data_IF_083626369394
#
_entry.id   IF_083626369394
#
_cell.length_a   1.000
_cell.length_b   1.000
_cell.length_c   1.000
_cell.angle_alpha   90.00
_cell.angle_beta   90.00
_cell.angle_gamma   90.00
#
_symmetry.space_group_name_H-M   'P 1'
#
loop_
_entity.id
_entity.type
_entity.pdbx_description
1 polymer ?
#
# COMPACT_ATOMS: atom_id res chain seq x y z
N UNK A 1 21.12 14.99 -18.22
CA UNK A 1 19.59 15.07 -18.00
C UNK A 1 19.50 14.01 -18.88
N UNK A 2 18.92 12.69 -18.62
CA UNK A 2 18.11 11.92 -19.16
C UNK A 2 17.07 11.94 -19.24
N UNK A 3 15.86 12.14 -20.16
CA UNK A 3 14.42 11.96 -20.05
C UNK A 3 13.91 10.83 -19.84
N UNK A 4 13.56 11.15 -18.22
CA UNK A 4 12.41 10.34 -17.66
C UNK A 4 11.36 9.73 -19.03
N UNK A 5 12.02 8.24 -19.40
CA UNK A 5 10.65 7.90 -20.32
C UNK A 5 9.64 7.12 -19.16
N UNK A 6 8.87 8.34 -18.77
CA UNK A 6 7.24 7.00 -18.40
C UNK A 6 6.97 6.68 -19.27
N UNK A 7 7.08 5.68 -19.79
CA UNK A 7 6.03 4.77 -20.26
C UNK A 7 4.89 4.43 -19.34
N UNK A 8 3.53 4.93 -19.63
CA UNK A 8 2.55 4.45 -19.13
C UNK A 8 1.30 4.21 -19.93
N UNK A 9 0.54 3.42 -20.24
CA UNK A 9 -0.49 2.76 -20.48
C UNK A 9 -1.73 3.01 -20.05
N UNK A 10 -2.59 3.95 -20.21
CA UNK A 10 -3.94 4.00 -20.25
C UNK A 10 -5.21 3.56 -20.40
N UNK A 11 -5.19 2.32 -21.41
CA UNK A 11 -6.34 1.90 -21.90
C UNK A 11 -7.76 2.17 -20.77
N UNK A 12 -8.68 2.86 -21.45
CA UNK A 12 -10.20 2.54 -20.91
C UNK A 12 -11.36 1.72 -21.99
N UNK A 13 -11.94 1.59 -21.54
CA UNK A 13 -12.72 0.41 -22.06
C UNK A 13 -14.28 0.77 -21.32
N UNK A 14 -15.32 0.86 -21.72
CA UNK A 14 -16.65 1.49 -20.94
C UNK A 14 -16.57 2.19 -19.49
N UNK A 15 -16.83 1.14 -18.90
CA UNK A 15 -16.15 1.66 -16.92
C UNK A 15 -14.61 1.10 -16.44
N UNK A 16 -14.35 0.61 -17.14
CA UNK A 16 -13.30 -0.15 -17.14
C UNK A 16 -11.55 0.78 -17.19
N UNK A 17 -11.43 1.35 -16.46
CA UNK A 17 -9.59 1.97 -16.70
C UNK A 17 -8.79 1.48 -16.58
N UNK A 18 -7.47 0.88 -17.23
CA UNK A 18 -6.55 0.08 -16.91
C UNK A 18 -5.45 1.00 -16.91
N UNK A 19 -4.24 0.75 -15.99
CA UNK A 19 -2.97 1.46 -16.00
C UNK A 19 -1.80 0.27 -16.09
N UNK A 20 -0.74 0.64 -17.15
CA UNK A 20 0.13 -0.20 -17.01
C UNK A 20 1.63 0.40 -16.99
N UNK A 21 2.48 0.14 -16.19
CA UNK A 21 4.03 0.83 -16.50
C UNK A 21 4.49 1.29 -15.31
N UNK A 22 4.95 2.78 -15.25
CA UNK A 22 5.18 3.38 -14.33
C UNK A 22 4.25 4.67 -13.91
N UNK A 23 2.96 4.08 -12.83
CA UNK A 23 1.50 4.93 -13.00
C UNK A 23 1.63 5.17 -11.58
N UNK A 24 0.61 6.72 -11.41
CA UNK A 24 0.34 6.98 -9.79
C UNK A 24 -1.40 6.75 -10.10
N UNK A 25 -1.32 6.29 -8.56
CA UNK A 25 -3.04 6.45 -8.33
C UNK A 25 -3.05 6.99 -7.20
N UNK A 26 -4.31 6.85 -6.69
CA UNK A 26 -4.78 7.97 -5.35
C UNK A 26 -6.16 7.43 -5.09
N UNK A 27 -6.15 6.60 -3.83
CA UNK A 27 -7.18 6.35 -3.11
C UNK A 27 -7.98 7.38 -2.30
N UNK A 28 -7.27 8.01 -1.02
CA UNK A 28 -7.51 9.20 -0.46
C UNK A 28 -6.29 9.75 -0.02
N UNK A 29 -5.96 10.95 0.55
CA UNK A 29 -5.45 11.67 1.27
C UNK A 29 -4.37 11.16 2.60
N UNK A 30 -5.35 10.45 3.27
CA UNK A 30 -4.80 9.14 4.37
C UNK A 30 -3.83 7.92 4.14
N UNK A 31 -4.25 7.53 2.93
CA UNK A 31 -3.78 5.67 2.85
C UNK A 31 -2.87 5.98 1.35
N UNK A 32 -3.28 6.06 0.10
CA UNK A 32 -2.45 5.86 -1.16
C UNK A 32 -2.62 7.31 -1.55
N UNK A 33 -2.00 8.51 -1.32
CA UNK A 33 -1.63 10.00 -2.19
C UNK A 33 -1.06 10.10 -3.18
N UNK A 34 -1.34 9.43 -4.79
CA UNK A 34 -0.25 9.83 -5.97
C UNK A 34 1.00 9.54 -5.69
N UNK A 35 1.33 8.40 -5.29
CA UNK A 35 2.59 7.33 -5.15
C UNK A 35 2.63 6.67 -6.18
N UNK A 36 3.33 6.73 -6.77
CA UNK A 36 4.22 6.45 -8.04
C UNK A 36 4.60 5.15 -7.92
N UNK A 37 4.50 4.06 -8.37
CA UNK A 37 5.07 2.56 -8.78
C UNK A 37 5.05 2.22 -9.82
N UNK A 38 6.11 1.62 -10.15
CA UNK A 38 5.79 0.31 -11.52
C UNK A 38 5.45 -1.09 -11.31
N UNK A 39 3.76 -0.87 -12.18
CA UNK A 39 3.48 -2.30 -12.17
C UNK A 39 1.85 -1.80 -12.88
N UNK A 40 0.82 -2.31 -12.45
CA UNK A 40 -0.53 -2.18 -12.45
C UNK A 40 -1.99 -1.47 -11.90
N UNK A 41 -2.20 -0.99 -12.31
CA UNK A 41 -3.52 -0.74 -11.75
C UNK A 41 -5.20 -0.83 -12.78
N UNK A 42 -6.16 -1.06 -11.77
CA UNK A 42 -7.28 -0.76 -12.71
C UNK A 42 -8.64 -0.34 -11.29
N UNK A 43 -9.47 0.53 -12.88
CA UNK A 43 -10.35 1.38 -11.97
C UNK A 43 -11.91 1.26 -12.44
N UNK A 44 -12.64 0.18 -11.88
CA UNK A 44 -14.05 -0.25 -12.25
C UNK A 44 -15.47 0.75 -11.81
N UNK A 45 -16.52 1.46 -12.30
CA UNK A 45 -16.89 2.29 -11.99
C UNK A 45 -18.21 1.86 -12.37
N UNK A 46 -19.40 0.54 -11.76
CA UNK A 46 -20.40 0.18 -12.52
C UNK A 46 -21.74 1.17 -11.56
N UNK A 47 -22.13 2.08 -12.04
CA UNK A 47 -23.27 2.97 -12.11
C UNK A 47 -22.00 3.28 -10.03
N UNK A 48 -23.27 3.14 -9.60
CA UNK A 48 -22.86 3.50 -7.57
C UNK A 48 -21.51 3.42 -7.58
N UNK A 49 -20.71 2.40 -7.57
CA UNK A 49 -19.65 2.07 -7.32
C UNK A 49 -18.75 2.63 -8.09
N UNK A 50 -17.51 2.23 -7.14
CA UNK A 50 -15.92 2.70 -7.80
C UNK A 50 -15.06 1.60 -6.93
N UNK A 51 -14.22 0.79 -8.20
CA UNK A 51 -13.58 -0.25 -7.54
C UNK A 51 -12.52 0.32 -8.09
N UNK A 52 -11.45 0.26 -7.27
CA UNK A 52 -9.60 0.27 -7.61
C UNK A 52 -8.95 -0.31 -7.21
N UNK A 53 -8.10 -0.96 -7.94
CA UNK A 53 -6.79 -1.92 -7.21
C UNK A 53 -5.65 -1.90 -8.13
N UNK A 54 -3.96 -2.01 -7.40
CA UNK A 54 -3.38 -2.04 -7.83
C UNK A 54 -2.44 -2.65 -7.23
N UNK A 55 -1.39 -3.34 -8.12
CA UNK A 55 0.18 -3.88 -7.73
C UNK A 55 1.06 -3.35 -8.34
N UNK A 56 2.48 -3.40 -7.76
CA UNK A 56 3.17 -3.32 -8.41
C UNK A 56 5.30 -2.76 -7.26
N UNK A 57 6.29 -2.33 -8.06
CA UNK A 57 7.39 -2.56 -7.57
C UNK A 57 6.98 -1.02 -7.15
N UNK A 58 7.15 -0.43 -5.31
CA UNK A 58 6.68 0.93 -5.29
C UNK A 58 8.51 1.61 -4.74
N UNK A 59 9.32 0.88 -4.90
CA UNK A 59 10.49 1.27 -4.63
C UNK A 59 11.70 0.32 -5.12
N UNK A 60 12.51 0.75 -5.84
CA UNK A 60 13.67 0.00 -6.61
C UNK A 60 14.77 -0.08 -5.18
N UNK A 61 15.05 -1.10 -5.28
CA UNK A 61 16.77 -1.81 -4.36
C UNK A 61 17.84 -0.58 -4.90
N UNK A 62 18.46 -0.58 -3.65
CA UNK A 62 19.81 0.11 -3.81
C UNK A 62 20.92 -0.51 -3.48
N UNK A 63 21.70 -1.01 -3.74
CA UNK A 63 22.79 -1.80 -3.19
C UNK A 63 23.89 -0.74 -3.01
N UNK A 64 24.71 -1.29 -1.73
CA UNK A 64 26.03 -0.62 -1.36
C UNK A 64 27.20 -1.02 -2.33
N UNK A 65 27.82 0.25 -3.19
CA UNK A 65 28.95 -0.22 -3.99
C UNK A 65 29.73 1.41 -3.50
N UNK A 66 30.87 1.13 -2.92
CA UNK A 66 31.69 1.82 -2.03
C UNK A 66 31.88 2.80 -2.59
N UNK A 67 32.39 2.79 -3.78
CA UNK A 67 33.21 4.02 -4.95
C UNK A 67 32.01 4.74 -5.41
N UNK A 68 30.48 4.88 -5.21
CA UNK A 68 29.45 5.00 -5.98
C UNK A 68 28.27 5.55 -4.86
N UNK A 69 28.35 5.24 -4.04
CA UNK A 69 27.19 5.55 -3.13
C UNK A 69 27.62 5.60 -1.81
N UNK A 70 26.70 5.82 -0.47
CA UNK A 70 26.94 6.07 0.55
C UNK A 70 26.20 4.63 1.31
N UNK A 71 26.24 4.24 2.49
CA UNK A 71 25.61 2.57 3.16
C UNK A 71 24.33 3.34 3.22
N UNK A 72 24.00 4.56 4.11
CA UNK A 72 22.73 5.47 4.47
C UNK A 72 21.76 5.37 2.69
N UNK A 73 22.18 5.92 1.53
CA UNK A 73 21.50 5.40 0.94
C UNK A 73 20.75 3.91 0.06
N UNK A 74 21.49 3.03 0.66
CA UNK A 74 20.82 1.27 0.51
C UNK A 74 19.32 1.20 0.72
N UNK A 75 18.52 0.39 -0.09
CA UNK A 75 17.08 0.34 0.12
C UNK A 75 17.11 -1.16 -0.52
N UNK A 76 15.69 -1.92 0.61
CA UNK A 76 15.15 -2.91 0.20
C UNK A 76 14.70 -2.46 -0.85
N UNK A 77 14.00 -3.61 -2.12
CA UNK A 77 13.16 -3.42 -3.08
C UNK A 77 11.73 -3.74 -2.29
N UNK A 78 10.57 -2.25 -2.84
CA UNK A 78 9.53 -2.72 -1.82
C UNK A 78 8.49 -2.79 -2.94
N UNK A 79 7.42 -3.88 -2.42
CA UNK A 79 6.54 -4.37 -3.28
C UNK A 79 5.31 -4.03 -2.76
N UNK A 80 4.03 -3.76 -3.42
CA UNK A 80 2.74 -3.41 -2.66
C UNK A 80 1.70 -3.46 -3.62
N UNK A 81 0.62 -3.27 -2.72
CA UNK A 81 -0.77 -3.33 -3.84
C UNK A 81 -2.00 -2.86 -2.67
N UNK A 82 -3.03 -2.76 -3.36
CA UNK A 82 -4.13 -2.36 -2.63
C UNK A 82 -5.31 -2.45 -3.45
N UNK A 83 -6.62 -2.06 -2.67
CA UNK A 83 -7.68 -2.28 -3.01
C UNK A 83 -8.64 -0.97 -2.28
N UNK A 84 -9.31 -0.32 -3.17
CA UNK A 84 -10.50 0.54 -2.56
C UNK A 84 -11.74 0.32 -3.11
N UNK A 85 -12.72 0.01 -2.36
CA UNK A 85 -13.85 -0.39 -2.48
C UNK A 85 -15.05 1.20 -2.17
N UNK A 86 -15.64 1.98 -3.10
CA UNK A 86 -16.10 2.44 -2.59
C UNK A 86 -17.92 2.66 -2.98
N UNK A 87 -18.93 2.88 -2.66
CA UNK A 87 -19.99 2.90 -2.90
C UNK A 87 -20.59 4.45 -2.35
N UNK A 88 -21.53 5.14 -3.65
CA UNK A 88 -22.00 6.81 -3.82
C UNK A 88 -23.50 6.77 -4.32
N UNK A 89 -24.28 7.47 -3.68
CA UNK A 89 -25.51 7.52 -3.77
C UNK A 89 -25.93 8.83 -3.42
N UNK A 90 -26.55 10.07 -4.07
CA UNK A 90 -27.22 11.15 -3.99
C UNK A 90 -26.33 12.39 -2.69
N UNK A 91 -24.97 11.88 -3.08
CA UNK A 91 -24.22 12.36 -1.40
C UNK A 91 -23.55 12.21 -0.67
N UNK A 92 -24.07 10.43 -0.30
CA UNK A 92 -23.97 9.97 0.65
C UNK A 92 -22.83 9.04 0.23
N UNK A 93 -22.13 8.56 0.80
CA UNK A 93 -20.82 7.20 0.61
C UNK A 93 -20.64 6.74 1.78
N UNK A 94 -19.74 5.74 1.24
CA UNK A 94 -18.80 5.16 2.05
C UNK A 94 -17.73 3.98 1.01
N UNK A 95 -16.40 4.55 1.40
CA UNK A 95 -15.22 3.81 0.68
C UNK A 95 -14.40 3.11 1.82
N UNK A 96 -14.44 2.00 1.21
CA UNK A 96 -13.15 1.02 1.95
C UNK A 96 -11.96 0.62 1.48
N UNK A 97 -10.42 1.05 2.13
CA UNK A 97 -9.19 1.06 1.38
C UNK A 97 -8.17 -0.07 2.50
N UNK A 98 -7.68 -0.64 1.70
CA UNK A 98 -7.04 -1.60 2.20
C UNK A 98 -5.52 -1.49 1.37
N UNK A 99 -4.81 -1.29 1.73
CA UNK A 99 -3.12 -1.57 1.52
C UNK A 99 -2.14 -2.10 2.19
N UNK A 100 -1.09 -2.89 1.22
CA UNK A 100 -0.19 -3.75 1.86
C UNK A 100 1.29 -3.30 1.36
N UNK A 101 2.53 -2.71 2.12
CA UNK A 101 3.85 -2.74 1.23
C UNK A 101 4.74 -3.68 2.04
N UNK A 102 5.58 -4.16 1.56
CA UNK A 102 6.50 -4.98 1.77
C UNK A 102 7.98 -5.36 1.41
N UNK A 103 8.63 -5.29 1.96
CA UNK A 103 10.04 -5.28 1.40
C UNK A 103 10.52 -6.90 0.99
N UNK A 104 11.79 -6.64 0.40
CA UNK A 104 12.06 -8.19 0.26
C UNK A 104 13.05 -7.94 0.26
N UNK A 105 13.16 -9.04 1.66
CA UNK A 105 14.84 -9.06 1.96
C UNK A 105 15.62 -9.61 1.12
N UNK A 106 15.32 -10.45 0.32
CA UNK A 106 16.15 -11.14 -0.71
C UNK A 106 17.05 -10.18 -1.82
N UNK A 107 16.15 -9.15 -1.71
CA UNK A 107 16.54 -7.68 -2.84
C UNK A 107 18.52 -7.61 -2.38
N UNK A 108 19.09 -7.69 -1.22
CA UNK A 108 19.87 -7.11 -1.11
C UNK A 108 20.94 -8.32 -0.87
N UNK A 109 21.72 -8.43 -1.66
CA UNK A 109 22.82 -9.53 -1.51
C UNK A 109 23.67 -9.68 -0.85
N UNK A 110 24.34 -8.38 -0.37
CA UNK A 110 25.31 -7.87 0.26
C UNK A 110 24.69 -6.14 1.47
N UNK A 111 24.80 -6.71 2.86
CA UNK A 111 24.62 -5.38 3.74
C UNK A 111 25.94 -5.46 4.36
N UNK A 112 26.63 -4.36 4.55
CA UNK A 112 27.76 -4.31 5.50
C UNK A 112 27.26 -4.55 6.47
N UNK A 113 28.25 -4.98 7.74
CA UNK A 113 27.76 -4.62 9.02
C UNK A 113 27.60 -3.58 9.55
N UNK A 114 28.09 -2.42 9.19
CA UNK A 114 28.07 -1.04 9.36
C UNK A 114 26.85 -0.63 9.49
N UNK A 115 25.80 -1.40 8.28
CA UNK A 115 24.39 -0.95 7.64
C UNK A 115 23.55 -1.37 8.70
N UNK A 116 22.64 0.21 8.62
CA UNK A 116 21.49 -0.26 9.71
C UNK A 116 20.43 0.16 9.33
N UNK A 117 20.29 -0.99 8.38
CA UNK A 117 19.15 -1.20 7.36
C UNK A 117 18.26 -2.49 7.90
N UNK A 118 17.05 -2.39 8.16
CA UNK A 118 15.80 -3.56 8.29
C UNK A 118 14.87 -3.43 7.45
N UNK A 119 14.28 -4.55 6.90
CA UNK A 119 13.42 -4.83 5.67
C UNK A 119 11.87 -4.45 6.80
N UNK A 120 10.89 -3.91 6.02
CA UNK A 120 9.67 -3.12 6.37
C UNK A 120 8.94 -3.96 6.04
N UNK A 121 7.35 -4.51 6.88
CA UNK A 121 6.43 -4.63 6.26
C UNK A 121 5.22 -3.32 7.05
N UNK A 122 4.40 -3.14 6.26
CA UNK A 122 2.86 -2.36 6.24
C UNK A 122 2.29 -2.45 5.82
N UNK A 123 0.72 -2.82 6.30
CA UNK A 123 -0.22 -2.78 5.95
C UNK A 123 -1.40 -1.43 6.52
N UNK A 124 -2.09 -0.73 6.35
CA UNK A 124 -3.68 0.02 6.44
C UNK A 124 -4.70 -0.15 5.71
N UNK A 125 -5.45 0.19 6.74
CA UNK A 125 -6.73 0.35 6.30
C UNK A 125 -7.26 1.29 6.92
N UNK A 126 -8.33 2.14 6.02
CA UNK A 126 -9.11 3.02 6.28
C UNK A 126 -10.79 2.96 5.94
N UNK A 127 -11.25 3.51 6.20
CA UNK A 127 -12.55 3.96 5.85
C UNK A 127 -13.10 5.18 5.82
N UNK A 128 -13.73 5.44 4.91
CA UNK A 128 -14.15 6.83 4.60
C UNK A 128 -16.05 6.96 4.31
N UNK A 129 -16.45 8.29 5.33
CA UNK A 129 -17.95 8.14 4.87
C UNK A 129 -18.07 9.76 4.27
N UNK A 130 -18.92 9.92 3.43
CA UNK A 130 -19.65 10.94 3.24
C UNK A 130 -20.78 11.38 3.35
N UNK A 131 -21.18 12.06 3.61
CA UNK A 131 -22.65 12.54 3.59
C UNK A 131 -22.85 14.22 3.42
N UNK A 132 -24.68 14.46 3.52
CA UNK A 132 -24.95 15.70 3.28
C UNK A 132 -26.33 16.08 4.49
N UNK A 133 -25.79 17.39 4.64
CA UNK A 133 -26.30 18.06 5.63
C UNK A 133 -27.04 18.95 4.65
N UNK A 134 -28.59 18.76 4.70
CA UNK A 134 -29.72 19.61 4.41
C UNK A 134 -28.99 19.77 3.24
N UNK A 135 -29.08 21.36 2.14
CA UNK A 135 -28.61 21.15 0.56
C UNK A 135 -27.26 22.21 0.10
N UNK A 136 -26.72 22.18 1.46
CA UNK A 136 -25.63 23.10 1.01
C UNK A 136 -24.09 22.65 2.11
N UNK A 137 -24.37 21.62 3.01
CA UNK A 137 -23.22 21.16 3.54
C UNK A 137 -22.82 20.15 3.38
N UNK A 138 -21.81 19.38 3.04
CA UNK A 138 -21.19 18.15 2.66
C UNK A 138 -19.83 18.03 3.55
N UNK A 139 -20.10 16.88 4.17
CA UNK A 139 -18.81 16.26 4.90
C UNK A 139 -18.47 15.26 5.00
N UNK A 140 -17.05 15.08 5.20
CA UNK A 140 -16.49 13.78 4.71
C UNK A 140 -15.61 13.61 6.33
N UNK A 141 -15.99 12.25 6.80
CA UNK A 141 -14.92 11.47 7.76
C UNK A 141 -14.07 10.53 7.19
N UNK A 142 -12.80 10.60 7.57
CA UNK A 142 -12.22 9.39 7.47
C UNK A 142 -11.56 9.18 8.62
N UNK A 143 -11.38 7.62 9.12
CA UNK A 143 -10.43 6.99 9.43
C UNK A 143 -9.71 5.72 9.40
N UNK A 144 -8.06 6.47 9.73
CA UNK A 144 -7.38 5.35 9.15
C UNK A 144 -6.06 4.51 9.92
N UNK A 145 -6.49 3.78 10.18
CA UNK A 145 -5.08 2.82 10.67
C UNK A 145 -3.74 2.61 10.08
N UNK A 146 -2.88 2.11 10.07
CA UNK A 146 -1.36 1.94 10.13
C UNK A 146 -0.55 0.89 11.36
N UNK A 147 -0.13 -0.63 10.40
CA UNK A 147 0.65 -1.15 11.07
C UNK A 147 1.55 -1.61 10.69
N UNK A 148 3.23 -0.72 11.70
CA UNK A 148 4.25 -0.63 10.41
C UNK A 148 5.00 -1.14 11.35
N UNK A 149 5.54 -2.70 10.63
CA UNK A 149 6.80 -3.56 11.42
C UNK A 149 7.82 -3.03 10.92
N UNK A 150 8.83 -2.23 11.25
CA UNK A 150 10.38 -1.59 10.97
C UNK A 150 11.29 -2.88 11.07
N UNK A 151 11.22 -3.84 11.53
CA UNK A 151 11.76 -5.23 11.15
C UNK A 151 11.38 -6.28 11.60
N UNK A 152 11.14 -6.84 9.98
CA UNK A 152 10.45 -7.83 10.01
C UNK A 152 11.42 -9.56 10.06
N UNK A 153 12.60 -9.06 10.36
CA UNK A 153 13.68 -10.51 10.87
C UNK A 153 13.32 -10.83 12.65
N UNK A 154 12.93 -9.37 13.54
CA UNK A 154 12.74 -9.82 14.95
C UNK A 154 11.23 -10.48 14.68
N UNK A 155 10.45 -9.80 13.85
CA UNK A 155 9.27 -10.40 14.45
C UNK A 155 8.75 -12.09 14.00
N UNK A 156 9.27 -12.43 12.89
CA UNK A 156 9.57 -13.79 12.36
C UNK A 156 9.76 -14.52 13.57
N UNK A 157 10.32 -14.28 14.72
CA UNK A 157 10.78 -14.72 16.09
C UNK A 157 9.86 -15.14 16.89
N UNK A 158 9.30 -13.58 17.41
CA UNK A 158 8.39 -13.39 18.15
C UNK A 158 6.76 -13.98 17.71
N UNK A 159 6.39 -13.61 16.53
CA UNK A 159 5.18 -14.59 16.54
C UNK A 159 4.91 -15.81 16.09
N UNK A 160 5.87 -16.32 16.02
CA UNK A 160 5.60 -17.89 16.17
C UNK A 160 4.94 -18.36 17.41
N UNK A 161 5.70 -17.45 18.49
CA UNK A 161 5.43 -18.16 19.57
C UNK A 161 4.68 -17.30 20.76
N UNK A 162 4.34 -16.18 20.04
CA UNK A 162 3.03 -15.55 20.63
C UNK A 162 1.72 -15.22 20.70
N UNK A 163 1.95 -15.11 19.26
CA UNK A 163 0.62 -15.48 18.42
C UNK A 163 -0.16 -16.55 19.00
N UNK A 164 0.74 -18.04 18.81
CA UNK A 164 0.11 -19.26 19.32
C UNK A 164 -0.42 -19.16 20.56
N UNK A 165 0.22 -18.26 21.59
CA UNK A 165 -0.08 -17.99 23.17
C UNK A 165 -1.38 -17.03 23.24
N UNK A 166 -1.90 -16.29 22.13
CA UNK A 166 -2.48 -15.53 22.28
C UNK A 166 -4.25 -15.82 21.71
N UNK A 167 -3.99 -16.66 20.97
CA UNK A 167 -4.92 -16.77 19.50
C UNK A 167 -5.64 -18.42 20.76
N UNK A 168 -4.54 -19.19 21.38
CA UNK A 168 -4.72 -20.44 21.64
C UNK A 168 -6.24 -20.19 23.11
N UNK A 169 -6.29 -19.49 23.97
CA UNK A 169 -7.04 -19.30 25.15
C UNK A 169 -8.68 -18.87 24.26
N UNK A 170 -8.55 -18.25 23.34
CA UNK A 170 -9.79 -17.82 22.67
C UNK A 170 -10.73 -18.86 21.45
N UNK A 171 -9.84 -20.21 21.15
CA UNK A 171 -9.93 -21.46 20.71
C UNK A 171 -10.91 -22.10 21.63
N UNK A 172 -10.20 -22.34 22.69
CA UNK A 172 -10.41 -23.67 23.70
C UNK A 172 -11.25 -22.96 24.82
N UNK A 173 -11.89 -22.11 24.50
CA UNK A 173 -12.96 -21.73 25.48
C UNK A 173 -14.58 -22.08 25.35
N UNK A 174 -14.25 -23.26 25.04
CA UNK A 174 -15.34 -24.29 25.40
C UNK A 174 -15.68 -25.37 25.43
N UNK A 175 -15.17 -26.37 26.64
CA UNK A 175 -15.29 -27.65 26.61
C UNK A 175 -16.57 -27.51 28.36
#
# INVERSE_FOLDING_TARGET
TQPFNITALHPTYKKVKAHVGIVSMSFSPYTLAGLNFAGGGLEYTPGKWKIQGFGGRLKKQVAFIPEINNIETMAYRRWGGGISIGYEDKGYGATFILLKAADQRTSLSTIPNSATITPMDNIVASLALKGKIGKSVSMTAEYASSNLSRNTELTEQIDRKTYAKTVSPLVNGNQ
#
